data_IF_647776917308
#
_entry.id   IF_647776917308
#
_cell.length_a   1.000
_cell.length_b   1.000
_cell.length_c   1.000
_cell.angle_alpha   90.00
_cell.angle_beta   90.00
_cell.angle_gamma   90.00
#
_symmetry.space_group_name_H-M   'P 1'
#
loop_
_entity.id
_entity.type
_entity.pdbx_description
1 polymer ?
#
# COMPACT_ATOMS: atom_id res chain seq x y z
N UNK A 1 22.01 -2.91 19.73
CA UNK A 1 20.43 -2.99 19.98
C UNK A 1 19.75 -2.24 20.37
N UNK A 2 18.86 -1.41 19.46
CA UNK A 2 18.32 -0.06 19.55
C UNK A 2 17.09 -0.39 20.14
N UNK A 3 17.12 0.59 21.37
CA UNK A 3 15.81 0.35 22.91
C UNK A 3 15.04 1.02 21.81
N UNK A 4 14.12 0.76 21.19
CA UNK A 4 12.77 1.61 20.33
C UNK A 4 12.04 0.43 19.85
N UNK A 5 11.10 0.17 20.10
CA UNK A 5 10.28 -0.65 20.13
C UNK A 5 9.27 -0.25 18.51
N UNK A 6 9.18 -1.03 17.49
CA UNK A 6 7.96 -0.87 16.60
C UNK A 6 6.72 -0.10 17.24
N UNK A 7 6.25 -0.11 18.58
CA UNK A 7 5.35 0.53 18.96
C UNK A 7 5.31 2.12 18.99
N UNK A 8 6.58 2.89 18.75
CA UNK A 8 6.58 4.03 18.39
C UNK A 8 6.54 4.50 17.59
N UNK A 9 6.57 4.16 16.24
CA UNK A 9 6.68 4.52 14.94
C UNK A 9 4.83 4.56 14.84
N UNK A 10 4.18 3.21 15.49
CA UNK A 10 2.82 3.05 15.37
C UNK A 10 2.02 4.25 16.15
N UNK A 11 2.66 4.48 17.45
CA UNK A 11 1.73 5.45 17.98
C UNK A 11 2.00 6.37 17.52
N UNK A 12 3.06 6.91 16.60
CA UNK A 12 3.23 8.18 15.61
C UNK A 12 2.12 8.44 14.78
N UNK A 13 1.76 6.99 13.76
CA UNK A 13 0.61 6.72 12.86
C UNK A 13 -0.56 7.17 13.14
N UNK A 14 -0.99 6.23 14.51
CA UNK A 14 -2.20 6.26 15.49
C UNK A 14 -2.53 7.76 15.62
N UNK A 15 -1.59 8.37 16.53
CA UNK A 15 -1.88 9.75 17.01
C UNK A 15 -2.08 10.69 15.32
N UNK A 16 -1.46 10.81 14.50
CA UNK A 16 -1.61 11.29 12.81
C UNK A 16 -2.75 11.09 12.30
N UNK A 17 -3.34 9.84 12.57
CA UNK A 17 -4.54 9.42 11.83
C UNK A 17 -5.95 10.25 12.53
N UNK A 18 -5.83 9.93 14.30
CA UNK A 18 -6.90 10.77 15.10
C UNK A 18 -6.66 11.94 14.74
N UNK A 19 -5.79 12.70 14.75
CA UNK A 19 -5.41 14.30 14.63
C UNK A 19 -6.13 14.79 13.04
N UNK A 20 -5.88 13.77 12.16
CA UNK A 20 -6.12 14.25 10.87
C UNK A 20 -7.86 14.09 10.65
N UNK A 21 -8.39 13.13 11.53
CA UNK A 21 -9.75 13.09 11.38
C UNK A 21 -10.23 13.76 12.17
N UNK A 22 -9.79 14.42 13.59
CA UNK A 22 -10.39 15.68 14.37
C UNK A 22 -10.49 16.92 14.35
N UNK A 23 -9.41 17.33 12.95
CA UNK A 23 -9.27 18.70 12.49
C UNK A 23 -8.56 18.98 11.41
N UNK A 24 -8.31 17.85 10.47
CA UNK A 24 -8.06 17.94 8.83
C UNK A 24 -6.71 17.82 9.59
N UNK A 25 -6.11 17.30 7.77
CA UNK A 25 -4.53 16.79 7.59
C UNK A 25 -3.40 18.75 7.30
N UNK A 26 -4.03 19.57 6.75
CA UNK A 26 -3.44 20.88 7.02
C UNK A 26 -3.18 21.32 7.86
N UNK A 27 -3.71 21.81 8.94
CA UNK A 27 -3.77 22.54 10.39
C UNK A 27 -2.89 21.52 11.34
N UNK A 28 -3.05 20.16 10.97
CA UNK A 28 -2.01 19.45 12.04
C UNK A 28 -1.15 19.77 11.74
N UNK A 29 0.08 19.49 12.96
CA UNK A 29 1.59 20.10 13.46
C UNK A 29 1.96 18.93 13.39
N UNK A 30 3.32 18.26 12.94
CA UNK A 30 4.27 17.41 13.72
C UNK A 30 4.69 17.25 15.49
N UNK A 31 4.51 18.37 16.15
CA UNK A 31 4.98 18.76 17.45
C UNK A 31 3.66 17.95 17.74
N UNK A 32 2.22 18.22 17.04
CA UNK A 32 1.22 18.32 18.38
C UNK A 32 0.85 16.35 17.88
N UNK A 33 1.46 15.80 16.92
CA UNK A 33 1.77 14.47 16.80
C UNK A 33 2.05 13.91 17.57
N UNK A 34 3.65 14.39 17.71
CA UNK A 34 4.06 13.53 18.73
C UNK A 34 4.03 14.05 20.15
N UNK A 35 3.17 14.84 20.57
CA UNK A 35 3.16 15.28 21.72
C UNK A 35 1.52 14.59 22.18
N UNK A 36 0.72 14.14 20.92
CA UNK A 36 -0.51 13.55 21.60
C UNK A 36 0.34 11.76 21.36
N UNK A 37 1.04 11.41 20.91
CA UNK A 37 1.83 9.73 21.04
C UNK A 37 2.73 9.66 22.62
N UNK A 38 3.09 11.05 22.82
CA UNK A 38 3.83 10.79 24.02
C UNK A 38 5.21 10.93 24.08
N UNK A 39 5.30 11.34 22.47
CA UNK A 39 6.65 11.08 22.27
C UNK A 39 7.72 12.54 21.68
N UNK A 40 8.40 12.69 21.21
CA UNK A 40 9.45 14.09 21.17
C UNK A 40 8.97 14.10 19.42
N UNK A 41 8.84 15.55 19.19
CA UNK A 41 9.31 15.97 17.37
C UNK A 41 10.36 15.31 16.74
N UNK A 42 11.97 15.16 17.80
CA UNK A 42 13.26 14.50 17.32
C UNK A 42 13.16 12.95 17.09
N UNK A 43 11.88 12.65 17.78
CA UNK A 43 11.45 10.97 17.46
C UNK A 43 10.80 10.56 16.64
N UNK A 44 9.77 12.05 16.14
CA UNK A 44 9.32 11.82 14.93
C UNK A 44 10.26 12.07 13.72
N UNK A 45 10.98 12.50 13.54
CA UNK A 45 11.60 12.58 12.64
C UNK A 45 13.14 11.55 12.74
N UNK A 46 13.02 10.92 13.35
CA UNK A 46 13.92 9.79 13.15
C UNK A 46 12.89 8.42 12.37
N UNK A 47 11.47 8.36 12.41
CA UNK A 47 11.00 7.64 11.61
C UNK A 47 10.09 7.85 10.27
N UNK A 48 10.00 9.48 10.47
CA UNK A 48 9.65 9.48 9.58
C UNK A 48 9.92 10.91 9.02
N UNK A 49 10.50 11.12 7.41
CA UNK A 49 10.80 11.98 6.86
C UNK A 49 10.08 13.82 6.76
N UNK A 50 8.74 13.76 6.53
CA UNK A 50 7.75 14.81 7.02
C UNK A 50 6.60 14.34 7.29
N UNK A 51 5.63 14.85 7.10
CA UNK A 51 3.98 14.93 8.04
C UNK A 51 3.30 14.26 6.98
N UNK A 52 3.59 13.81 5.49
CA UNK A 52 2.71 12.97 4.80
C UNK A 52 3.01 11.70 5.44
N UNK A 53 4.40 11.52 5.00
CA UNK A 53 5.50 10.32 5.25
C UNK A 53 4.70 9.15 6.40
N UNK A 54 4.04 9.83 7.47
CA UNK A 54 3.40 9.20 8.88
C UNK A 54 2.07 8.39 8.13
N UNK A 55 1.30 8.47 7.32
CA UNK A 55 0.54 8.06 7.02
C UNK A 55 0.82 6.33 5.84
N UNK A 56 1.87 6.32 5.18
CA UNK A 56 2.95 5.51 4.35
C UNK A 56 3.85 4.59 5.37
N UNK A 57 3.87 4.20 6.57
CA UNK A 57 4.87 3.48 7.26
C UNK A 57 4.52 2.31 6.78
N UNK A 58 3.46 1.66 6.68
CA UNK A 58 2.82 0.37 6.70
C UNK A 58 3.44 0.12 5.08
N UNK A 59 2.96 1.32 4.18
CA UNK A 59 3.03 0.80 2.70
C UNK A 59 4.86 0.59 2.21
N UNK A 60 5.74 1.04 3.15
CA UNK A 60 6.97 1.41 2.81
C UNK A 60 7.62 -0.15 2.43
N UNK A 61 6.94 -1.50 2.71
CA UNK A 61 7.64 -2.91 2.68
C UNK A 61 6.20 -3.30 2.01
N UNK A 62 5.33 -3.19 1.17
CA UNK A 62 4.57 -3.86 0.81
C UNK A 62 5.31 -3.71 -1.20
N UNK A 63 5.91 -3.14 -1.32
CA UNK A 63 6.72 -3.27 -2.73
C UNK A 63 7.60 -4.64 -2.02
N UNK A 64 8.18 -4.59 -1.30
CA UNK A 64 8.99 -6.04 -1.05
C UNK A 64 7.96 -7.37 -0.70
N UNK A 65 7.17 -7.27 0.17
CA UNK A 65 6.29 -8.53 0.07
C UNK A 65 5.89 -8.94 -1.09
N UNK A 66 5.22 -7.63 -1.85
CA UNK A 66 4.90 -8.08 -3.52
C UNK A 66 6.03 -9.39 -3.92
N UNK A 67 7.16 -8.53 -4.34
CA UNK A 67 8.27 -8.61 -5.07
C UNK A 67 8.80 -10.18 -4.35
N UNK A 68 9.09 -10.29 -2.92
CA UNK A 68 9.03 -11.56 -2.20
C UNK A 68 7.65 -12.83 -2.69
N UNK A 69 6.67 -12.96 -2.77
CA UNK A 69 5.64 -13.29 -3.06
C UNK A 69 5.25 -14.02 -4.63
N UNK A 70 5.60 -12.85 -5.57
CA UNK A 70 6.19 -13.39 -6.66
C UNK A 70 7.32 -14.46 -6.63
N UNK A 71 8.94 -13.84 -6.17
CA UNK A 71 9.87 -14.77 -6.27
C UNK A 71 9.92 -16.34 -5.76
N UNK A 72 8.29 -16.27 -4.44
CA UNK A 72 8.32 -18.03 -3.88
C UNK A 72 7.34 -18.39 -5.23
N UNK A 73 6.87 -18.10 -6.23
CA UNK A 73 5.61 -18.92 -6.94
C UNK A 73 6.62 -20.05 -7.72
N UNK A 74 6.02 -21.05 -8.37
CA UNK A 74 6.81 -21.87 -9.48
C UNK A 74 6.98 -20.95 -10.65
N UNK A 75 8.02 -21.47 -11.29
CA UNK A 75 8.55 -20.93 -12.74
C UNK A 75 7.82 -21.25 -13.73
N UNK A 76 6.89 -22.61 -13.36
CA UNK A 76 5.83 -22.92 -14.80
C UNK A 76 4.77 -21.67 -15.18
N UNK A 77 4.73 -20.96 -14.25
CA UNK A 77 3.44 -19.94 -14.50
C UNK A 77 3.55 -19.22 -15.08
N UNK A 78 2.93 -18.63 -16.02
CA UNK A 78 2.94 -17.20 -17.20
C UNK A 78 2.70 -16.49 -16.39
N UNK A 79 3.19 -15.13 -17.23
CA UNK A 79 3.92 -13.97 -16.51
C UNK A 79 2.60 -13.49 -15.92
N UNK A 80 0.99 -13.59 -16.43
CA UNK A 80 0.14 -12.89 -15.87
C UNK A 80 -0.76 -13.34 -14.84
N UNK A 81 -0.09 -15.00 -14.76
CA UNK A 81 -0.92 -15.68 -13.31
C UNK A 81 0.16 -15.69 -12.37
N UNK A 82 1.66 -15.54 -12.23
CA UNK A 82 2.59 -14.88 -11.55
C UNK A 82 1.81 -13.63 -11.04
N UNK A 83 1.55 -12.41 -11.45
CA UNK A 83 1.33 -11.56 -11.25
C UNK A 83 0.40 -11.28 -10.41
N UNK A 84 -1.09 -12.05 -10.84
CA UNK A 84 -2.59 -12.05 -10.28
C UNK A 84 -2.04 -13.11 -8.98
N UNK A 85 -1.30 -14.35 -8.96
CA UNK A 85 -1.26 -15.19 -7.99
C UNK A 85 -0.21 -14.33 -6.63
N UNK A 86 0.48 -13.59 -7.06
CA UNK A 86 1.79 -13.23 -6.25
C UNK A 86 1.06 -12.06 -5.47
N UNK A 87 0.06 -11.03 -6.27
CA UNK A 87 -0.33 -10.02 -5.55
C UNK A 87 -1.56 -10.76 -4.61
N UNK A 88 -2.09 -11.40 -5.14
CA UNK A 88 -3.63 -12.58 -4.07
C UNK A 88 -2.78 -12.61 -2.41
N UNK A 89 -1.38 -13.21 -2.91
CA UNK A 89 -0.53 -13.75 -1.57
C UNK A 89 -0.58 -12.75 -0.82
N UNK A 90 0.28 -11.44 -1.68
CA UNK A 90 0.65 -10.70 -0.60
C UNK A 90 -0.31 -9.60 -0.32
N UNK A 91 -1.47 -9.60 -0.61
CA UNK A 91 -2.50 -8.68 0.12
C UNK A 91 -3.45 -9.45 1.27
N UNK A 92 -3.50 -10.76 1.53
CA UNK A 92 -3.73 -11.93 1.83
C UNK A 92 -4.03 -11.39 4.10
N UNK A 93 -2.98 -10.69 4.28
CA UNK A 93 -2.61 -10.21 5.31
C UNK A 93 -3.47 -9.10 5.64
N UNK A 94 -3.83 -8.14 4.59
CA UNK A 94 -3.87 -6.63 4.82
C UNK A 94 -5.64 -6.75 5.39
N UNK A 95 -6.58 -7.84 5.26
CA UNK A 95 -7.61 -8.10 5.36
C UNK A 95 -8.29 -7.72 7.08
N UNK A 96 -7.10 -8.40 7.92
CA UNK A 96 -7.00 -8.31 9.41
C UNK A 96 -7.16 -6.45 9.38
N UNK A 97 -6.17 -5.57 8.69
CA UNK A 97 -6.64 -4.04 8.64
C UNK A 97 -7.32 -3.65 8.37
N UNK A 98 -8.71 -4.06 7.69
CA UNK A 98 -9.33 -3.35 6.83
C UNK A 98 -9.51 -1.58 7.10
N UNK A 99 -9.83 -2.18 8.35
CA UNK A 99 -10.81 -0.26 8.84
C UNK A 99 -9.72 0.74 9.19
N UNK A 100 -7.98 0.10 9.82
CA UNK A 100 -7.09 1.12 9.94
C UNK A 100 -6.50 1.40 8.24
N UNK A 101 -6.32 0.53 7.21
CA UNK A 101 -6.44 1.22 5.51
C UNK A 101 -7.78 2.17 4.87
N UNK A 102 -8.90 1.85 5.76
CA UNK A 102 -10.44 2.33 5.23
C UNK A 102 -10.20 4.04 5.61
N UNK A 103 -9.79 3.97 6.93
CA UNK A 103 -9.82 5.69 7.78
C UNK A 103 -8.45 6.36 7.05
N UNK A 104 -7.42 5.16 6.74
CA UNK A 104 -6.09 6.17 6.19
C UNK A 104 -6.71 6.77 4.40
N UNK A 105 -7.07 5.70 3.48
CA UNK A 105 -7.65 6.05 2.30
C UNK A 105 -8.66 7.42 2.05
N UNK A 106 -9.41 6.97 3.13
CA UNK A 106 -10.21 8.39 3.33
C UNK A 106 -9.71 9.69 3.40
N UNK A 107 -8.95 9.39 4.46
CA UNK A 107 -7.85 10.85 4.93
C UNK A 107 -7.03 11.40 3.60
N UNK A 108 -6.37 10.04 2.66
CA UNK A 108 -5.60 10.34 1.27
C UNK A 108 -6.59 11.31 0.06
N UNK A 109 -7.55 11.15 0.42
CA UNK A 109 -8.47 11.31 -0.78
C UNK A 109 -8.98 13.21 -0.29
N UNK A 110 -8.41 13.26 1.15
CA UNK A 110 -9.07 14.96 1.25
C UNK A 110 -7.76 16.25 0.94
N UNK A 111 -6.50 15.90 0.66
CA UNK A 111 -5.85 16.41 0.38
C UNK A 111 -4.90 16.08 -0.88
N UNK A 112 -4.61 17.14 -1.85
CA UNK A 112 -3.52 16.48 -3.29
C UNK A 112 -2.19 16.46 -2.83
N UNK A 113 -1.72 16.74 -1.78
CA UNK A 113 -0.21 16.64 -1.08
C UNK A 113 0.01 15.27 -1.09
N UNK A 114 -1.45 14.26 -0.40
CA UNK A 114 -1.30 13.21 0.06
C UNK A 114 -1.40 11.97 -1.12
N UNK A 115 -2.63 12.53 -2.22
CA UNK A 115 -2.44 11.81 -3.43
C UNK A 115 -1.37 11.83 -4.02
N UNK A 116 -0.97 12.89 -4.31
CA UNK A 116 0.44 13.02 -4.69
C UNK A 116 1.70 12.36 -4.19
N UNK A 117 1.90 12.06 -3.11
CA UNK A 117 2.25 10.88 -2.29
C UNK A 117 2.13 9.52 -2.72
N UNK A 118 0.80 9.02 -2.37
CA UNK A 118 0.14 7.81 -2.99
C UNK A 118 0.87 7.55 -4.36
N UNK A 119 0.62 8.12 -5.09
CA UNK A 119 1.14 8.17 -6.41
C UNK A 119 2.16 7.60 -6.88
N UNK A 120 3.02 8.56 -6.02
CA UNK A 120 5.08 7.87 -5.94
C UNK A 120 5.20 6.46 -5.43
N UNK A 121 4.11 5.91 -4.87
CA UNK A 121 3.87 4.53 -3.85
C UNK A 121 3.36 3.90 -4.94
N UNK A 122 2.58 4.31 -5.50
CA UNK A 122 2.06 3.00 -6.56
C UNK A 122 3.00 3.03 -7.73
N UNK A 123 3.73 3.96 -8.13
CA UNK A 123 5.14 3.78 -9.03
C UNK A 123 6.33 2.79 -8.33
N UNK A 124 6.37 2.84 -7.00
CA UNK A 124 7.48 2.33 -6.63
C UNK A 124 6.92 0.67 -6.51
N UNK A 125 5.91 0.53 -6.34
CA UNK A 125 5.36 -0.38 -6.50
C UNK A 125 4.99 -1.23 -7.85
N UNK A 126 4.89 -0.33 -8.82
CA UNK A 126 5.00 -0.94 -10.39
C UNK A 126 6.65 -0.74 -10.47
N UNK A 127 7.66 -0.38 -10.02
CA UNK A 127 9.05 -0.83 -9.99
C UNK A 127 9.38 -2.22 -9.78
N UNK A 128 9.01 -2.88 -8.41
CA UNK A 128 9.19 -4.11 -7.92
C UNK A 128 8.60 -5.18 -7.98
N UNK A 129 7.56 -4.96 -8.95
CA UNK A 129 6.84 -6.48 -9.89
C UNK A 129 7.43 -5.90 -11.02
N UNK A 130 7.54 -5.24 -11.90
CA UNK A 130 8.22 -4.76 -12.84
C UNK A 130 10.07 -5.57 -12.74
N UNK A 131 10.84 -5.69 -11.34
CA UNK A 131 12.07 -5.87 -11.75
C UNK A 131 11.87 -7.72 -11.23
N UNK A 132 10.72 -7.62 -10.15
CA UNK A 132 10.72 -9.51 -10.13
C UNK A 132 10.26 -9.88 -11.74
N UNK A 133 9.38 -9.27 -12.81
CA UNK A 133 9.28 -10.22 -13.59
C UNK A 133 10.37 -9.82 -15.00
N UNK A 134 11.28 -8.90 -14.98
CA UNK A 134 12.46 -9.06 -15.21
C UNK A 134 13.33 -10.30 -15.07
N UNK A 135 13.55 -10.30 -13.75
CA UNK A 135 14.02 -11.75 -12.99
C UNK A 135 13.73 -13.04 -14.08
N UNK A 136 12.20 -13.08 -14.14
CA UNK A 136 11.52 -13.94 -14.88
C UNK A 136 11.69 -13.96 -16.21
N UNK A 137 12.66 -13.02 -17.02
CA UNK A 137 12.85 -13.26 -18.42
C UNK A 137 12.47 -12.44 -19.02
N UNK A 138 10.70 -11.64 -18.27
CA UNK A 138 10.28 -10.47 -19.54
C UNK A 138 10.93 -9.41 -20.25
N UNK A 139 10.45 -9.19 -20.96
CA UNK A 139 11.44 -7.56 -21.86
C UNK A 139 10.95 -6.41 -20.98
N UNK A 140 11.72 -5.69 -21.09
CA UNK A 140 11.19 -4.29 -20.23
C UNK A 140 10.04 -3.93 -20.25
N UNK A 141 9.50 -3.96 -21.64
CA UNK A 141 8.34 -2.89 -22.26
C UNK A 141 6.99 -3.92 -21.57
N UNK A 142 7.76 -5.45 -21.28
CA UNK A 142 6.00 -6.49 -20.97
C UNK A 142 6.32 -6.18 -19.58
N UNK A 143 7.11 -6.16 -19.09
CA UNK A 143 7.41 -6.13 -17.32
C UNK A 143 6.86 -4.80 -16.87
N UNK A 144 7.03 -3.82 -17.65
CA UNK A 144 6.46 -2.62 -17.47
C UNK A 144 5.21 -2.16 -17.44
N UNK A 145 4.86 -2.83 -19.06
CA UNK A 145 3.47 -2.59 -19.34
C UNK A 145 2.33 -3.44 -17.63
N UNK A 146 2.59 -5.08 -17.67
CA UNK A 146 2.40 -5.51 -16.62
C UNK A 146 2.42 -5.45 -15.32
N UNK A 147 2.93 -4.91 -15.16
CA UNK A 147 3.56 -4.31 -13.72
C UNK A 147 2.09 -2.57 -13.51
N UNK A 148 2.20 -2.04 -14.41
CA UNK A 148 1.64 -1.10 -14.26
C UNK A 148 0.42 -1.46 -14.49
N UNK A 149 -0.59 -2.10 -15.15
CA UNK A 149 -1.66 -3.15 -15.14
C UNK A 149 -2.24 -3.42 -13.80
N UNK A 150 -0.78 -4.55 -13.43
CA UNK A 150 -1.02 -4.96 -11.61
C UNK A 150 -1.42 -3.99 -10.61
N UNK A 151 -1.25 -2.91 -10.67
CA UNK A 151 -0.89 -1.93 -9.87
C UNK A 151 -2.42 -1.11 -9.85
N UNK A 152 -3.10 -1.07 -11.25
CA UNK A 152 -4.33 -0.74 -11.60
C UNK A 152 -5.42 -1.34 -11.11
N UNK A 153 -5.40 -2.58 -11.36
CA UNK A 153 -5.53 -3.34 -10.30
C UNK A 153 -6.18 -3.87 -9.24
N UNK A 154 -4.68 -3.70 -8.65
CA UNK A 154 -4.67 -3.78 -6.81
C UNK A 154 -5.32 -2.03 -6.57
N UNK A 155 -5.10 -1.12 -7.12
CA UNK A 155 -5.99 0.10 -6.52
C UNK A 155 -7.57 0.18 -6.74
N UNK A 156 -8.18 -0.89 -7.99
CA UNK A 156 -9.29 -0.46 -7.91
C UNK A 156 -9.86 -1.74 -6.89
N UNK A 157 -9.13 -2.65 -6.97
CA UNK A 157 -10.15 -3.90 -5.81
C UNK A 157 -9.78 -3.29 -4.48
N UNK A 158 -8.96 -2.51 -4.36
CA UNK A 158 -9.09 -2.10 -3.07
C UNK A 158 -10.30 -0.97 -2.73
N UNK A 159 -10.11 -0.33 -3.75
CA UNK A 159 -12.15 0.50 -3.63
C UNK A 159 -12.69 -0.46 -3.41
N UNK A 160 -13.04 -0.65 -4.62
CA UNK A 160 -14.00 -2.27 -4.24
C UNK A 160 -14.02 -3.21 -3.27
N UNK A 161 -13.36 -3.44 -2.24
CA UNK A 161 -13.62 -4.02 -0.87
C UNK A 161 -13.21 -3.27 -0.22
N UNK A 162 -13.31 -1.75 0.06
CA UNK A 162 -13.14 -1.22 1.09
C UNK A 162 -15.22 -0.57 1.05
N UNK A 163 -15.49 -0.21 -0.03
CA UNK A 163 -16.78 0.13 -0.51
C UNK A 163 -17.47 -1.14 0.01
N UNK A 164 -17.21 -2.14 -0.06
CA UNK A 164 -18.13 -3.66 0.19
C UNK A 164 -18.39 -3.64 1.62
N UNK A 165 -19.55 -4.59 1.50
CA UNK A 165 -20.25 -4.81 2.97
C UNK A 165 -20.60 -6.19 3.41
N UNK A 166 -19.91 -7.05 2.31
CA UNK A 166 -20.36 -8.52 2.26
C UNK A 166 -19.27 -9.21 3.30
N UNK A 167 -18.07 -8.72 3.44
CA UNK A 167 -17.01 -9.67 4.31
C UNK A 167 -15.93 -10.39 3.33
N UNK A 168 -16.65 -9.85 1.75
CA UNK A 168 -15.48 -10.58 1.16
C UNK A 168 -13.75 -10.15 1.17
N UNK A 169 -13.09 -11.35 0.94
CA UNK A 169 -11.64 -10.66 1.24
C UNK A 169 -11.03 -9.94 0.11
N UNK A 170 -9.80 -9.19 0.40
CA UNK A 170 -9.45 -8.25 -0.99
C UNK A 170 -8.43 -9.17 -1.74
N UNK A 171 -8.24 -10.05 -1.71
CA UNK A 171 -7.63 -11.12 -2.68
C UNK A 171 -8.70 -11.74 -3.51
N UNK A 172 -10.08 -12.01 -2.97
CA UNK A 172 -11.19 -12.08 -3.64
C UNK A 172 -12.17 -11.30 -4.57
N UNK A 173 -11.31 -9.95 -4.35
CA UNK A 173 -11.78 -8.20 -4.90
C UNK A 173 -10.85 -8.54 -5.96
N UNK A 174 -9.53 -8.40 -5.69
CA UNK A 174 -8.49 -8.72 -6.62
C UNK A 174 -8.68 -9.28 -7.93
N UNK A 175 -9.11 -11.05 -7.42
CA UNK A 175 -9.50 -11.53 -8.83
C UNK A 175 -11.20 -11.44 -9.81
N UNK A 176 -11.31 -10.64 -9.18
CA UNK A 176 -12.59 -10.07 -9.68
C UNK A 176 -12.35 -8.78 -10.46
N UNK A 177 -11.51 -7.90 -10.27
CA UNK A 177 -11.05 -6.83 -11.36
C UNK A 177 -10.52 -7.54 -12.47
N UNK A 178 -9.48 -8.43 -11.97
CA UNK A 178 -9.08 -8.85 -12.41
C UNK A 178 -9.44 -10.12 -13.57
N UNK A 179 -10.44 -10.66 -13.69
CA UNK A 179 -11.10 -11.32 -14.44
C UNK A 179 -12.24 -10.41 -15.32
N UNK A 180 -12.78 -9.26 -14.61
CA UNK A 180 -13.38 -7.93 -15.36
C UNK A 180 -12.32 -7.13 -16.51
N UNK A 181 -10.94 -6.83 -16.11
CA UNK A 181 -10.35 -6.40 -16.87
C UNK A 181 -10.04 -7.71 -18.27
N UNK A 182 -10.08 -8.67 -17.85
CA UNK A 182 -10.05 -9.69 -19.35
C UNK A 182 -11.38 -9.48 -20.14
N UNK A 183 -12.29 -9.60 -19.46
CA UNK A 183 -13.75 -9.62 -20.45
C UNK A 183 -13.74 -8.05 -20.75
N UNK A 184 -13.10 -6.94 -20.24
CA UNK A 184 -13.40 -5.48 -20.75
C UNK A 184 -12.11 -5.55 -22.31
N UNK A 185 -11.27 -6.35 -22.09
CA UNK A 185 -10.09 -6.00 -23.48
C UNK A 185 -10.57 -7.26 -24.55
N UNK A 186 -11.49 -8.22 -24.52
CA UNK A 186 -11.96 -8.82 -25.92
C UNK A 186 -11.59 -10.38 -25.65
#
# INVERSE_FOLDING_TARGET
MSRWAPDAALRLESAAVELFEEQGYGPTTVPQIAARAGLTTRTFFRHFADKRDVLFLRDREFPDVVGAALAGLPDALGPGELVERGLAVAVAPLDHWRDSIGRRRALIQTDDRLKERELLKSARLSEAVASALGTRGLTPLDARLLAATAVAVFDAALDEWLDSADGTALADHLTAVWERMRAVRG
#
